data_IF_762405426980
#
_entry.id   IF_762405426980
#
_cell.length_a   1.000
_cell.length_b   1.000
_cell.length_c   1.000
_cell.angle_alpha   90.00
_cell.angle_beta   90.00
_cell.angle_gamma   90.00
#
_symmetry.space_group_name_H-M   'P 1'
#
loop_
_entity.id
_entity.type
_entity.pdbx_description
1 polymer ?
#
# COMPACT_ATOMS: atom_id res chain seq x y z
N UNK A 1 19.31 -13.58 7.79
CA UNK A 1 19.32 -12.84 8.95
C UNK A 1 18.39 -11.96 8.88
N UNK A 2 16.84 -11.97 9.37
CA UNK A 2 15.56 -10.76 9.76
C UNK A 2 16.56 -9.73 10.43
N UNK A 3 16.51 -8.76 10.03
CA UNK A 3 16.27 -7.46 10.47
C UNK A 3 15.26 -7.63 11.78
N UNK A 4 15.53 -7.98 12.78
CA UNK A 4 14.42 -7.35 13.86
C UNK A 4 14.18 -5.43 13.75
N UNK A 5 13.49 -5.25 13.09
CA UNK A 5 13.06 -3.66 13.31
C UNK A 5 12.82 -3.49 15.16
N UNK A 6 13.13 -3.02 15.72
CA UNK A 6 12.81 -2.72 17.22
C UNK A 6 11.67 -2.41 17.65
N UNK A 7 10.53 -1.83 16.66
CA UNK A 7 9.15 -1.36 16.91
C UNK A 7 8.35 -2.53 17.22
N UNK A 8 7.54 -1.83 18.63
CA UNK A 8 5.83 -2.63 18.23
C UNK A 8 5.12 -2.78 17.67
N UNK A 9 4.90 -4.00 16.91
CA UNK A 9 4.52 -4.24 15.66
C UNK A 9 2.90 -3.54 15.86
N UNK A 10 2.37 -2.71 14.45
CA UNK A 10 1.27 -2.37 14.54
C UNK A 10 0.19 -3.82 13.69
N UNK A 11 0.67 -3.92 13.26
CA UNK A 11 -0.30 -5.80 12.37
C UNK A 11 0.89 -6.95 12.54
N UNK A 12 0.49 -7.97 13.31
CA UNK A 12 1.10 -9.18 13.15
C UNK A 12 -0.27 -9.99 12.51
N UNK A 13 0.15 -10.97 11.56
CA UNK A 13 -0.52 -12.06 10.82
C UNK A 13 0.22 -13.29 10.99
N UNK A 14 -0.37 -13.97 11.71
CA UNK A 14 0.55 -15.76 11.16
C UNK A 14 -0.49 -16.32 10.93
N UNK A 15 -0.36 -17.25 9.30
CA UNK A 15 -1.06 -17.99 8.95
C UNK A 15 -2.76 -17.42 8.51
N UNK A 16 -2.36 -15.99 8.06
CA UNK A 16 -3.97 -15.75 8.08
C UNK A 16 -4.38 -15.66 6.27
N UNK A 17 -5.41 -16.83 6.76
CA UNK A 17 -6.17 -17.55 5.69
C UNK A 17 -7.63 -17.32 5.56
N UNK A 18 -8.37 -17.11 4.44
CA UNK A 18 -9.60 -16.68 3.79
C UNK A 18 -10.30 -17.37 2.44
N UNK A 19 -11.46 -17.65 3.02
CA UNK A 19 -12.60 -19.09 2.15
C UNK A 19 -13.49 -18.07 1.83
N UNK A 20 -13.98 -18.06 0.26
CA UNK A 20 -15.15 -17.77 0.41
C UNK A 20 -15.96 -18.77 -0.91
N UNK A 21 -16.23 -19.65 0.12
CA UNK A 21 -17.06 -21.11 -0.74
C UNK A 21 -15.54 -21.97 -1.16
N UNK A 22 -15.37 -22.19 -2.19
CA UNK A 22 -14.67 -22.92 -3.07
C UNK A 22 -13.52 -21.92 -3.33
N UNK A 23 -13.30 -20.76 -3.33
CA UNK A 23 -12.57 -20.08 -3.68
C UNK A 23 -11.66 -19.45 -2.58
N UNK A 24 -10.22 -19.54 -2.50
CA UNK A 24 -9.21 -19.62 -1.20
C UNK A 24 -8.49 -17.78 -1.71
N UNK A 25 -9.03 -16.86 -0.77
CA UNK A 25 -9.05 -15.40 -1.38
C UNK A 25 -7.87 -15.26 -0.52
N UNK A 26 -7.19 -15.81 0.70
CA UNK A 26 -5.89 -15.53 1.36
C UNK A 26 -5.40 -16.96 1.84
N UNK A 27 -3.85 -17.55 1.68
CA UNK A 27 -3.87 -19.06 1.75
C UNK A 27 -2.45 -18.91 3.11
N UNK A 28 -2.89 -18.48 4.07
CA UNK A 28 -2.00 -18.69 5.05
C UNK A 28 -0.51 -17.61 5.04
N UNK A 29 -1.19 -16.53 4.72
CA UNK A 29 -0.47 -15.06 4.70
C UNK A 29 -0.01 -14.92 6.14
N UNK A 30 1.63 -14.61 5.91
CA UNK A 30 2.35 -14.50 7.71
C UNK A 30 3.16 -13.13 7.25
N UNK A 31 2.69 -12.22 8.03
CA UNK A 31 3.72 -10.77 7.88
C UNK A 31 3.16 -10.21 9.18
N UNK A 32 4.31 -8.85 9.08
CA UNK A 32 4.24 -7.85 10.46
C UNK A 32 4.68 -6.96 9.75
N UNK A 33 3.89 -5.60 10.10
CA UNK A 33 3.86 -4.48 10.01
C UNK A 33 4.33 -3.56 11.29
N UNK A 34 5.59 -2.88 10.96
CA UNK A 34 5.80 -2.21 12.54
C UNK A 34 5.37 -0.96 12.32
N UNK A 35 5.86 -0.42 13.84
CA UNK A 35 4.91 1.49 13.77
C UNK A 35 5.91 2.12 13.03
N UNK A 36 5.31 3.32 12.65
CA UNK A 36 6.45 4.45 11.92
C UNK A 36 5.99 4.64 10.37
N UNK A 37 5.54 3.56 9.86
CA UNK A 37 5.70 3.19 8.40
C UNK A 37 4.79 3.38 7.49
N UNK A 38 5.19 3.67 6.06
CA UNK A 38 4.08 3.86 4.86
C UNK A 38 4.48 2.72 4.49
N UNK A 39 3.38 1.54 4.06
CA UNK A 39 3.46 0.14 3.68
C UNK A 39 2.98 0.04 2.42
N UNK A 40 3.75 -0.25 1.30
CA UNK A 40 2.61 -0.54 0.48
C UNK A 40 2.30 -1.99 0.28
N UNK A 41 1.17 -2.44 -0.28
CA UNK A 41 0.65 -3.41 -0.41
C UNK A 41 -0.07 -3.37 -1.66
N UNK A 42 0.98 -4.23 -2.94
CA UNK A 42 1.18 -4.39 -3.98
C UNK A 42 0.55 -5.60 -4.89
N UNK A 43 -0.27 -5.88 -5.60
CA UNK A 43 -0.82 -6.92 -6.08
C UNK A 43 -1.68 -6.80 -7.38
N UNK A 44 -1.64 -7.24 -8.40
CA UNK A 44 -2.87 -7.32 -9.11
C UNK A 44 -4.51 -7.49 -8.59
N UNK A 45 -5.40 -6.93 -9.29
CA UNK A 45 -6.81 -7.01 -8.96
C UNK A 45 -7.24 -8.47 -8.91
N UNK A 46 -7.62 -9.05 -7.31
CA UNK A 46 -7.90 -10.10 -7.21
C UNK A 46 -7.02 -11.01 -6.31
N UNK A 47 -5.82 -10.46 -6.29
CA UNK A 47 -4.72 -10.73 -5.69
C UNK A 47 -5.20 -11.23 -4.10
N UNK A 48 -5.70 -10.55 -3.44
CA UNK A 48 -6.51 -10.63 -2.36
C UNK A 48 -6.09 -9.51 -0.98
N UNK A 49 -5.72 -8.24 -1.73
CA UNK A 49 -5.43 -7.29 -1.36
C UNK A 49 -6.62 -6.66 -0.08
N UNK A 50 -7.62 -6.29 -0.88
CA UNK A 50 -8.71 -5.83 -0.14
C UNK A 50 -9.11 -6.85 1.06
N UNK A 51 -9.20 -8.28 0.12
CA UNK A 51 -9.77 -9.30 1.81
C UNK A 51 -8.31 -8.79 2.94
N UNK A 52 -7.15 -8.93 2.74
CA UNK A 52 -6.29 -8.95 3.77
C UNK A 52 -6.96 -7.44 4.60
N UNK A 53 -6.81 -6.18 4.00
CA UNK A 53 -7.42 -5.48 4.62
C UNK A 53 -8.81 -5.44 5.31
N UNK A 54 -9.72 -5.78 4.53
CA UNK A 54 -10.71 -6.54 5.46
C UNK A 54 -11.00 -7.07 6.68
N UNK A 55 -9.89 -8.21 6.92
CA UNK A 55 -9.26 -9.16 8.22
C UNK A 55 -8.77 -7.87 9.19
N UNK A 56 -7.86 -7.13 8.64
CA UNK A 56 -7.11 -5.90 9.25
C UNK A 56 -7.74 -5.08 10.07
N UNK A 57 -9.30 -4.66 9.56
CA UNK A 57 -10.16 -3.69 10.18
C UNK A 57 -11.20 -4.62 10.82
N UNK A 58 -11.52 -5.69 10.72
CA UNK A 58 -12.39 -6.78 11.46
C UNK A 58 -13.80 -6.53 10.60
N UNK A 59 -13.52 -6.35 9.20
CA UNK A 59 -14.79 -6.64 8.36
C UNK A 59 -15.17 -7.85 7.97
N UNK A 60 -14.13 -8.62 8.33
CA UNK A 60 -14.30 -9.81 7.53
C UNK A 60 -13.84 -11.11 8.69
N UNK A 61 -14.45 -12.25 8.41
CA UNK A 61 -14.12 -13.36 9.33
C UNK A 61 -12.39 -14.23 8.91
N UNK A 62 -11.97 -14.53 9.46
CA UNK A 62 -10.57 -15.16 8.95
C UNK A 62 -9.86 -16.24 9.59
N UNK A 63 -8.93 -17.43 9.17
CA UNK A 63 -8.44 -18.33 9.91
C UNK A 63 -7.22 -18.06 10.35
N UNK A 64 -6.87 -18.29 11.37
CA UNK A 64 -4.99 -18.32 11.33
C UNK A 64 -5.07 -17.03 13.13
N UNK A 65 -3.92 -16.67 13.20
CA UNK A 65 -4.05 -15.28 13.55
C UNK A 65 -3.80 -13.70 13.61
N UNK A 66 -4.31 -13.14 13.95
CA UNK A 66 -3.94 -11.80 13.86
C UNK A 66 -3.93 -10.55 14.85
N UNK A 67 -3.28 -10.00 14.81
CA UNK A 67 -3.22 -8.74 15.76
C UNK A 67 -3.00 -7.60 15.61
N UNK A 68 -4.21 -6.31 15.83
CA UNK A 68 -3.91 -4.74 14.90
C UNK A 68 -4.09 -4.09 16.25
N UNK A 69 -2.57 -3.36 16.42
CA UNK A 69 -2.55 -2.43 17.52
C UNK A 69 -2.39 -3.15 18.85
N UNK A 70 -2.56 -4.50 19.28
CA UNK A 70 -2.44 -5.36 19.95
C UNK A 70 -3.45 -6.07 20.14
N UNK A 71 -5.36 -5.83 19.56
CA UNK A 71 -6.10 -6.08 19.42
C UNK A 71 -6.33 -7.19 18.40
N UNK A 72 -7.48 -8.36 18.64
CA UNK A 72 -8.16 -9.19 18.05
C UNK A 72 -9.22 -8.69 17.63
N UNK A 73 -9.05 -8.21 15.70
CA UNK A 73 -9.79 -7.35 15.21
C UNK A 73 -11.34 -8.25 15.01
N UNK A 74 -11.25 -9.80 14.85
CA UNK A 74 -12.58 -10.21 15.23
C UNK A 74 -13.12 -9.95 16.31
N UNK A 75 -12.63 -9.75 17.61
CA UNK A 75 -13.40 -9.64 18.88
C UNK A 75 -13.31 -8.14 19.41
N UNK A 76 -12.18 -7.38 19.08
CA UNK A 76 -12.33 -6.01 19.57
C UNK A 76 -12.49 -5.29 19.04
N UNK A 77 -13.16 -5.21 18.02
CA UNK A 77 -13.40 -4.12 17.06
C UNK A 77 -13.43 -2.92 17.28
N UNK A 78 -15.11 -2.65 18.00
CA UNK A 78 -15.14 -1.28 18.58
C UNK A 78 -14.00 -0.72 19.25
N UNK A 79 -12.86 -1.20 20.09
CA UNK A 79 -11.78 -0.67 20.12
C UNK A 79 -10.47 -0.37 19.67
N UNK A 80 -10.50 -0.95 18.24
CA UNK A 80 -9.86 -0.96 17.86
C UNK A 80 -9.88 -0.29 16.78
N UNK A 81 -11.34 -0.41 16.25
CA UNK A 81 -11.67 1.44 15.22
C UNK A 81 -11.44 2.70 15.74
N UNK A 82 -11.47 2.87 17.04
CA UNK A 82 -11.08 4.29 17.66
C UNK A 82 -9.25 4.69 17.32
N UNK A 83 -8.58 3.86 17.00
CA UNK A 83 -7.43 4.32 16.16
C UNK A 83 -7.05 3.89 14.82
N UNK A 84 -8.01 3.41 14.25
CA UNK A 84 -7.55 3.28 12.62
C UNK A 84 -8.47 4.70 11.81
N UNK A 85 -8.36 4.90 11.01
CA UNK A 85 -8.95 5.05 9.45
C UNK A 85 -8.84 4.62 8.84
N UNK A 86 -9.74 4.23 7.86
CA UNK A 86 -10.52 3.48 6.71
C UNK A 86 -10.63 4.41 5.81
N UNK A 87 -10.17 4.27 4.77
CA UNK A 87 -10.75 4.76 3.45
C UNK A 87 -10.67 3.69 2.26
N UNK A 88 -11.89 3.31 1.69
CA UNK A 88 -12.22 2.47 0.65
C UNK A 88 -11.69 3.33 -0.42
N UNK A 89 -11.98 2.48 -1.89
CA UNK A 89 -11.77 2.67 -3.24
C UNK A 89 -12.53 3.70 -3.42
N UNK A 90 -14.15 3.37 -2.93
CA UNK A 90 -15.04 4.02 -3.45
C UNK A 90 -15.74 4.57 -1.88
N UNK A 91 -15.43 5.99 -1.96
CA UNK A 91 -14.97 7.00 -0.66
C UNK A 91 -16.84 7.41 -0.71
N UNK A 92 -17.67 6.52 0.09
CA UNK A 92 -18.93 6.88 0.50
C UNK A 92 -18.87 7.54 1.10
N UNK A 93 -18.98 9.17 1.22
CA UNK A 93 -18.88 10.13 1.88
C UNK A 93 -21.02 10.05 1.43
N UNK A 94 -21.54 10.60 2.43
CA UNK A 94 -23.27 11.07 2.12
C UNK A 94 -23.62 11.96 0.93
N UNK A 95 -23.89 11.20 -0.15
CA UNK A 95 -23.76 12.43 -1.37
C UNK A 95 -25.16 13.42 -0.73
N UNK A 96 -25.94 13.08 -0.25
CA UNK A 96 -27.26 13.77 0.47
C UNK A 96 -27.15 14.82 1.56
N UNK A 97 -25.84 14.75 2.07
CA UNK A 97 -25.31 16.15 3.07
C UNK A 97 -24.50 16.80 2.13
N UNK A 98 -24.81 18.34 2.86
CA UNK A 98 -23.77 18.99 2.91
C UNK A 98 -22.14 18.78 3.35
N UNK A 99 -21.13 19.42 2.88
CA UNK A 99 -20.02 19.52 2.91
C UNK A 99 -20.29 19.57 4.97
N UNK A 100 -20.40 20.67 5.10
CA UNK A 100 -20.60 21.20 6.67
C UNK A 100 -21.04 19.67 7.62
N UNK A 101 -22.63 19.18 7.16
CA UNK A 101 -22.79 18.17 7.72
C UNK A 101 -22.34 16.97 7.45
N UNK A 102 -21.21 16.55 6.61
CA UNK A 102 -20.51 15.56 7.19
C UNK A 102 -19.59 15.64 7.80
N UNK A 103 -18.87 17.23 8.51
CA UNK A 103 -17.93 16.99 9.39
C UNK A 103 -18.58 17.56 10.79
N UNK A 104 -19.83 17.41 11.00
CA UNK A 104 -20.72 17.45 12.27
C UNK A 104 -20.84 16.27 12.43
N UNK A 105 -21.27 15.17 11.37
CA UNK A 105 -21.22 13.85 11.49
C UNK A 105 -20.39 12.68 11.27
N UNK A 106 -18.90 13.34 11.27
CA UNK A 106 -17.84 12.56 11.82
C UNK A 106 -17.61 13.01 13.22
N UNK A 107 -17.59 14.30 13.36
CA UNK A 107 -17.32 14.67 15.04
C UNK A 107 -18.52 14.36 15.84
N UNK A 108 -19.59 13.68 15.42
CA UNK A 108 -20.56 13.00 16.40
C UNK A 108 -20.07 11.78 16.44
N UNK A 109 -19.43 11.13 15.62
CA UNK A 109 -19.35 9.33 15.85
C UNK A 109 -18.05 9.10 15.61
N UNK A 110 -16.93 9.69 15.63
CA UNK A 110 -15.31 9.49 15.95
C UNK A 110 -14.77 10.85 17.07
N UNK A 111 -14.34 9.96 17.98
CA UNK A 111 -13.61 10.52 19.30
C UNK A 111 -12.87 11.82 19.14
N UNK A 112 -12.31 11.49 17.87
CA UNK A 112 -10.37 11.66 17.78
C UNK A 112 -10.45 12.39 16.49
N UNK A 113 -11.99 13.12 16.32
CA UNK A 113 -11.68 14.07 14.96
C UNK A 113 -11.59 15.77 15.18
N UNK A 114 -10.94 16.59 14.51
CA UNK A 114 -10.22 17.62 14.85
C UNK A 114 -11.09 18.24 14.38
N UNK A 115 -11.96 18.84 14.08
CA UNK A 115 -12.86 19.82 13.36
C UNK A 115 -12.39 21.26 12.92
N UNK A 116 -11.56 21.84 14.02
CA UNK A 116 -10.46 22.68 13.48
C UNK A 116 -9.82 22.64 12.49
N UNK A 117 -9.02 21.16 12.62
CA UNK A 117 -8.06 20.75 11.35
C UNK A 117 -8.79 20.69 10.33
N UNK A 118 -9.30 19.83 10.47
CA UNK A 118 -10.34 20.13 9.02
C UNK A 118 -11.06 20.89 8.36
N UNK A 119 -11.60 21.96 8.78
CA UNK A 119 -12.23 23.42 8.69
C UNK A 119 -10.48 24.08 7.84
N UNK A 120 -9.68 24.26 9.22
CA UNK A 120 -8.52 24.49 8.18
C UNK A 120 -8.01 24.08 6.72
N UNK A 121 -8.17 22.82 7.07
CA UNK A 121 -7.57 22.39 5.87
C UNK A 121 -8.36 22.65 4.55
N UNK A 122 -9.97 22.78 4.61
CA UNK A 122 -10.77 22.80 3.75
C UNK A 122 -10.83 24.29 3.17
N UNK A 123 -10.64 25.41 4.35
CA UNK A 123 -9.75 26.61 3.66
C UNK A 123 -9.14 27.08 2.81
N UNK A 124 -8.24 26.29 2.69
CA UNK A 124 -7.18 26.22 1.35
C UNK A 124 -7.77 25.42 0.24
N UNK A 125 -8.63 25.39 0.35
CA UNK A 125 -9.26 24.49 -1.02
C UNK A 125 -10.60 25.45 -1.41
N UNK A 126 -11.61 25.38 -2.99
CA UNK A 126 -11.92 25.53 -3.46
C UNK A 126 -13.55 24.55 -3.16
N UNK A 127 -13.48 23.60 -2.12
CA UNK A 127 -14.85 22.98 -1.35
C UNK A 127 -15.75 23.93 -0.75
N UNK A 128 -16.89 23.84 -1.12
CA UNK A 128 -18.10 24.72 -1.03
C UNK A 128 -18.76 24.34 0.15
N UNK A 129 -18.60 24.58 1.46
CA UNK A 129 -18.99 23.76 2.77
C UNK A 129 -20.57 23.81 2.56
N UNK A 130 -21.35 24.63 1.85
CA UNK A 130 -22.65 24.71 2.41
C UNK A 130 -23.90 24.08 0.87
N UNK A 131 -23.00 23.32 0.10
CA UNK A 131 -22.65 22.30 -1.14
C UNK A 131 -23.35 20.62 -0.75
N UNK A 132 -23.69 20.54 -1.43
CA UNK A 132 -24.28 18.81 -0.84
C UNK A 132 -23.64 17.98 -1.59
N UNK A 133 -22.61 17.11 -1.39
CA UNK A 133 -21.45 16.27 -2.06
C UNK A 133 -21.77 15.82 -3.38
N UNK A 134 -22.86 15.41 -3.87
CA UNK A 134 -22.99 15.16 -4.92
C UNK A 134 -23.02 16.23 -6.41
N UNK A 135 -22.87 17.19 -5.51
CA UNK A 135 -22.68 18.08 -6.42
C UNK A 135 -21.10 18.85 -6.77
N UNK A 136 -20.31 18.32 -5.64
CA UNK A 136 -19.18 18.16 -5.75
C UNK A 136 -17.92 17.97 -6.98
N UNK A 137 -17.15 18.13 -7.82
CA UNK A 137 -16.32 18.04 -8.76
C UNK A 137 -15.67 16.42 -7.81
N UNK A 138 -15.38 15.15 -8.35
CA UNK A 138 -14.34 14.43 -7.86
C UNK A 138 -13.12 15.17 -7.14
N UNK A 139 -12.22 16.00 -7.60
CA UNK A 139 -11.42 16.61 -7.07
C UNK A 139 -12.04 17.19 -5.37
N UNK A 140 -13.09 18.11 -5.57
CA UNK A 140 -13.72 18.44 -4.63
C UNK A 140 -13.74 17.47 -3.20
N UNK A 141 -14.24 16.06 -3.87
CA UNK A 141 -14.75 15.31 -3.16
C UNK A 141 -13.87 14.54 -2.60
N UNK A 142 -12.65 14.47 -3.39
CA UNK A 142 -11.29 13.92 -2.95
C UNK A 142 -11.19 14.78 -1.61
N UNK A 143 -10.49 16.19 -1.83
CA UNK A 143 -10.34 17.01 -1.04
C UNK A 143 -11.40 16.95 0.31
N UNK A 144 -12.02 16.96 0.33
CA UNK A 144 -13.14 16.62 1.50
C UNK A 144 -13.13 15.68 2.25
N UNK A 145 -12.49 14.39 1.55
CA UNK A 145 -12.02 13.24 2.50
C UNK A 145 -10.83 13.66 2.65
N UNK A 146 -9.54 13.90 2.12
CA UNK A 146 -9.00 14.55 2.87
C UNK A 146 -8.62 14.80 3.93
N UNK A 147 -9.25 16.30 4.01
CA UNK A 147 -10.16 17.10 5.05
C UNK A 147 -10.22 16.50 6.43
N UNK A 148 -11.24 15.04 5.93
CA UNK A 148 -11.72 14.26 6.93
C UNK A 148 -10.62 13.68 7.50
N UNK A 149 -9.74 12.78 6.70
CA UNK A 149 -8.99 11.48 7.12
C UNK A 149 -7.84 12.04 7.94
N UNK A 150 -7.36 13.42 7.49
CA UNK A 150 -6.35 14.03 8.03
C UNK A 150 -6.43 14.78 9.42
N UNK A 151 -7.59 15.12 9.66
CA UNK A 151 -7.78 15.37 10.92
C UNK A 151 -8.79 14.15 11.74
N UNK A 152 -8.40 12.89 11.74
CA UNK A 152 -8.51 12.23 12.74
C UNK A 152 -7.46 11.59 13.29
N UNK A 153 -7.02 11.69 14.71
CA UNK A 153 -6.09 11.52 15.24
C UNK A 153 -5.77 9.74 15.03
N UNK A 154 -5.07 9.29 14.20
CA UNK A 154 -5.46 7.37 14.06
C UNK A 154 -4.36 7.17 14.19
N UNK A 155 -3.92 5.85 14.73
CA UNK A 155 -2.65 5.21 14.58
C UNK A 155 -1.99 4.69 13.26
N UNK A 156 -3.51 4.14 12.90
CA UNK A 156 -3.11 3.44 12.01
C UNK A 156 -4.19 3.58 10.61
N UNK A 157 -3.83 4.35 9.48
CA UNK A 157 -4.21 4.78 8.32
C UNK A 157 -4.42 3.95 7.16
N UNK A 158 -5.37 3.17 6.62
CA UNK A 158 -5.86 2.12 6.04
C UNK A 158 -6.20 2.65 4.77
N UNK A 159 -5.38 2.67 3.62
CA UNK A 159 -5.99 3.34 2.23
C UNK A 159 -6.35 1.95 0.92
N UNK A 160 -7.41 1.98 0.77
CA UNK A 160 -7.54 0.68 -0.25
C UNK A 160 -7.77 1.32 -1.34
N UNK A 161 -6.82 1.49 -2.56
CA UNK A 161 -6.70 1.83 -3.92
C UNK A 161 -7.17 3.72 -3.77
N UNK A 162 -6.44 4.73 -3.04
CA UNK A 162 -7.23 5.59 -2.47
C UNK A 162 -7.52 6.87 -3.79
N UNK A 163 -6.44 6.93 -4.47
CA UNK A 163 -6.52 7.50 -5.88
C UNK A 163 -7.09 7.14 -7.51
N UNK A 164 -7.41 6.22 -6.98
CA UNK A 164 -8.56 5.20 -8.26
C UNK A 164 -9.31 6.14 -9.06
N UNK A 165 -9.24 6.68 -9.85
CA UNK A 165 -10.08 7.85 -10.65
C UNK A 165 -9.64 9.13 -10.58
N UNK A 166 -8.64 9.41 -9.91
CA UNK A 166 -8.19 11.02 -9.93
C UNK A 166 -7.25 11.10 -11.27
N UNK A 167 -7.15 12.12 -11.45
CA UNK A 167 -5.96 13.00 -12.15
C UNK A 167 -4.66 13.03 -11.87
N UNK A 168 -3.93 13.20 -12.43
CA UNK A 168 -2.85 13.08 -11.95
C UNK A 168 -2.04 13.99 -11.24
N UNK A 169 -2.52 15.12 -11.18
CA UNK A 169 -2.44 16.31 -10.07
C UNK A 169 -2.94 16.25 -9.07
N UNK A 170 -4.66 15.49 -8.69
CA UNK A 170 -4.52 15.59 -7.61
C UNK A 170 -4.21 14.51 -6.92
N UNK A 171 -3.41 12.59 -7.52
CA UNK A 171 -2.96 12.07 -6.89
C UNK A 171 -1.87 12.61 -6.16
N UNK A 172 -0.97 13.60 -6.96
CA UNK A 172 0.32 14.00 -6.54
C UNK A 172 -0.04 14.95 -4.54
N UNK A 173 -1.19 15.83 -5.12
CA UNK A 173 -1.18 16.30 -4.29
C UNK A 173 -1.71 15.79 -3.03
N UNK A 174 -2.51 14.89 -3.56
CA UNK A 174 -3.22 13.89 -2.12
C UNK A 174 -1.68 13.11 -1.25
N UNK A 175 -1.03 12.35 -2.15
CA UNK A 175 0.40 11.83 -1.30
C UNK A 175 1.26 12.55 -0.77
N UNK A 176 1.43 13.68 -1.56
CA UNK A 176 2.06 14.96 -0.74
C UNK A 176 1.54 15.53 0.57
N UNK A 177 0.29 15.54 0.74
CA UNK A 177 -0.28 16.02 1.64
C UNK A 177 -0.61 14.94 2.51
N UNK A 178 -0.08 13.42 2.50
CA UNK A 178 -0.47 12.60 3.65
C UNK A 178 1.02 12.70 3.86
N UNK A 179 2.38 12.64 3.27
CA UNK A 179 3.51 12.81 3.77
C UNK A 179 3.78 14.26 4.94
N UNK A 180 2.92 15.14 4.86
CA UNK A 180 3.75 16.45 5.07
C UNK A 180 2.32 16.75 6.21
N UNK A 181 0.95 16.35 6.03
CA UNK A 181 0.48 16.61 7.22
C UNK A 181 0.30 15.81 7.91
N UNK A 182 0.13 14.37 7.39
CA UNK A 182 -0.63 13.38 8.33
C UNK A 182 0.57 12.54 9.03
N UNK A 183 1.47 11.99 8.28
CA UNK A 183 2.42 11.01 8.24
C UNK A 183 3.23 11.63 9.35
N UNK A 184 3.61 10.88 10.70
CA UNK A 184 4.88 11.15 11.44
C UNK A 184 5.41 9.51 12.23
N UNK A 185 6.29 9.44 12.90
CA UNK A 185 6.59 8.32 13.64
C UNK A 185 5.69 7.55 14.63
N UNK A 186 5.07 8.13 14.75
CA UNK A 186 3.89 7.30 15.73
C UNK A 186 2.50 6.90 14.38
N UNK A 187 2.53 7.15 13.47
CA UNK A 187 1.43 6.54 12.95
C UNK A 187 2.11 5.66 11.89
N UNK A 188 1.14 4.55 11.28
CA UNK A 188 1.49 3.80 10.34
C UNK A 188 0.04 3.90 9.36
N UNK A 189 0.84 3.83 8.15
CA UNK A 189 -0.02 3.94 6.85
C UNK A 189 0.44 2.61 6.08
N UNK A 190 -1.10 1.75 5.60
CA UNK A 190 -0.82 0.87 4.91
C UNK A 190 -1.80 1.53 3.20
N UNK A 191 -1.11 1.22 2.20
CA UNK A 191 -1.71 1.67 1.39
C UNK A 191 -1.91 0.11 0.43
N UNK A 192 -2.80 -0.33 -0.33
CA UNK A 192 -3.11 -0.85 -1.74
C UNK A 192 -3.03 -0.25 -2.86
N UNK A 193 -2.84 -0.75 -3.85
CA UNK A 193 -2.37 0.08 -5.07
C UNK A 193 -1.95 -1.30 -6.00
N UNK A 194 -2.35 -1.43 -7.29
CA UNK A 194 -1.89 -1.63 -8.23
C UNK A 194 -1.19 -0.53 -9.32
N UNK A 195 -1.01 0.29 -9.01
CA UNK A 195 -0.09 1.54 -9.53
C UNK A 195 1.10 2.06 -9.04
N UNK A 196 2.15 0.95 -9.21
CA UNK A 196 3.19 0.99 -7.97
C UNK A 196 3.66 2.53 -8.46
N UNK A 197 3.96 2.73 -9.27
CA UNK A 197 4.77 4.30 -10.05
C UNK A 197 4.32 5.84 -8.89
N UNK A 198 3.26 5.20 -8.27
CA UNK A 198 2.30 6.35 -7.92
C UNK A 198 2.79 6.49 -7.01
N UNK A 199 3.11 5.41 -6.32
CA UNK A 199 3.37 5.54 -4.44
C UNK A 199 5.00 4.87 -4.34
N UNK A 200 5.47 4.79 -4.97
CA UNK A 200 6.89 4.22 -5.01
C UNK A 200 8.10 5.23 -3.97
N UNK A 201 7.53 7.05 -4.23
CA UNK A 201 8.63 8.05 -3.59
C UNK A 201 7.68 7.97 -2.15
N UNK A 202 6.82 7.52 -1.66
CA UNK A 202 6.45 7.28 -0.39
C UNK A 202 6.56 6.55 0.51
N UNK A 203 6.72 5.22 0.03
CA UNK A 203 6.90 4.40 0.95
C UNK A 203 8.06 3.81 1.54
N UNK A 204 7.67 3.59 2.61
CA UNK A 204 9.09 2.88 3.38
C UNK A 204 9.56 1.36 3.14
N UNK A 205 8.55 0.84 3.40
CA UNK A 205 8.17 -0.65 2.92
C UNK A 205 7.37 -1.09 1.80
N UNK A 206 7.48 -2.45 1.46
CA UNK A 206 6.36 -3.35 0.44
C UNK A 206 6.15 -4.59 0.54
N UNK A 207 4.78 -4.97 0.65
CA UNK A 207 4.34 -6.01 0.02
C UNK A 207 3.82 -6.56 -1.06
N UNK A 208 4.78 -7.45 -1.68
CA UNK A 208 3.81 -7.84 -2.84
C UNK A 208 2.87 -9.10 -2.61
N UNK A 209 1.86 -9.33 -2.72
CA UNK A 209 1.00 -9.98 -3.19
C UNK A 209 0.44 -10.76 -4.38
N UNK A 210 0.31 -12.23 -4.47
CA UNK A 210 -0.53 -12.85 -5.53
C UNK A 210 -0.97 -13.86 -4.84
N UNK A 211 -2.04 -14.38 -5.56
CA UNK A 211 -2.87 -15.49 -5.45
C UNK A 211 -3.26 -15.46 -3.41
N UNK A 212 -3.27 -14.48 -3.00
CA UNK A 212 -3.77 -14.81 -1.66
C UNK A 212 -2.47 -15.20 -1.29
N UNK A 213 -1.14 -15.02 -1.32
CA UNK A 213 0.18 -15.61 -0.59
C UNK A 213 1.14 -14.28 -1.07
N UNK A 214 1.41 -14.34 0.52
CA UNK A 214 2.71 -12.88 0.56
C UNK A 214 4.14 -13.76 -0.34
N UNK A 215 4.45 -12.72 -1.65
CA UNK A 215 5.39 -13.93 -2.39
C UNK A 215 7.19 -12.99 -1.95
N UNK A 216 6.41 -11.39 -1.23
CA UNK A 216 7.89 -10.39 -1.35
C UNK A 216 7.56 -10.01 -0.18
N UNK A 217 8.03 -9.21 0.81
CA UNK A 217 8.20 -8.30 1.81
C UNK A 217 9.69 -7.94 1.96
N UNK A 218 9.58 -6.55 2.03
CA UNK A 218 10.96 -5.41 1.92
C UNK A 218 10.63 -4.02 2.67
N UNK A 219 11.90 -3.54 2.77
CA UNK A 219 11.70 -1.97 3.16
C UNK A 219 12.76 -1.75 1.88
N UNK A 220 11.93 -0.35 1.21
CA UNK A 220 12.49 -0.13 -0.14
C UNK A 220 13.99 0.62 -0.60
N UNK A 221 15.02 0.19 0.90
CA UNK A 221 15.95 0.82 0.27
C UNK A 221 16.82 -0.48 0.13
N UNK A 222 16.71 -1.63 1.10
CA UNK A 222 16.81 -2.90 0.55
C UNK A 222 16.78 -3.32 -0.53
N UNK A 223 15.40 -3.20 -0.79
CA UNK A 223 15.08 -4.14 -1.90
C UNK A 223 15.26 -3.21 -3.07
N UNK A 224 15.68 -1.96 -3.66
CA UNK A 224 16.47 -1.56 -4.67
C UNK A 224 17.82 -1.91 -4.95
N UNK A 225 18.63 -2.26 -3.87
CA UNK A 225 20.09 -2.95 -4.10
C UNK A 225 19.99 -4.19 -4.32
N UNK A 226 18.82 -5.09 -3.88
CA UNK A 226 18.90 -6.52 -4.11
C UNK A 226 18.67 -6.86 -5.62
N UNK A 227 17.98 -6.05 -6.39
CA UNK A 227 17.12 -6.33 -7.17
C UNK A 227 18.41 -5.10 -8.95
N UNK A 228 19.59 -6.37 -9.55
CA UNK A 228 20.05 -5.57 -10.75
C UNK A 228 19.48 -6.51 -12.34
N UNK A 229 18.87 -5.37 -13.06
CA UNK A 229 18.82 -5.85 -14.62
C UNK A 229 20.05 -5.78 -14.89
N UNK A 230 20.08 -6.80 -16.11
CA UNK A 230 21.52 -6.73 -16.87
C UNK A 230 21.31 -6.94 -18.34
N UNK A 231 21.38 -5.45 -19.41
CA UNK A 231 21.71 -5.69 -20.14
C UNK A 231 22.80 -6.50 -20.90
N UNK A 232 22.08 -7.72 -21.78
CA UNK A 232 23.38 -8.80 -21.82
C UNK A 232 23.67 -8.71 -23.04
N UNK A 233 25.48 -8.41 -22.94
CA UNK A 233 25.97 -8.35 -24.24
C UNK A 233 25.80 -9.31 -25.08
N UNK A 234 25.87 -9.18 -26.52
CA UNK A 234 26.18 -10.49 -27.63
C UNK A 234 27.17 -11.55 -27.10
N UNK A 235 27.06 -12.68 -27.15
CA UNK A 235 27.22 -13.83 -27.09
C UNK A 235 28.01 -14.21 -25.34
N UNK A 236 26.72 -13.77 -24.49
CA UNK A 236 26.97 -13.69 -23.28
C UNK A 236 25.94 -14.50 -22.53
N UNK A 237 24.56 -14.61 -23.52
CA UNK A 237 23.57 -14.85 -23.27
C UNK A 237 23.33 -16.30 -22.21
N UNK A 238 24.41 -17.62 -22.62
CA UNK A 238 24.39 -18.37 -21.68
C UNK A 238 25.09 -18.63 -20.86
N UNK A 239 26.13 -17.27 -20.39
CA UNK A 239 26.53 -17.16 -18.75
C UNK A 239 25.72 -16.66 -18.17
N UNK A 240 24.81 -16.36 -18.26
CA UNK A 240 24.00 -15.16 -17.91
C UNK A 240 22.66 -16.07 -17.84
N UNK A 241 22.24 -16.94 -18.36
CA UNK A 241 21.35 -17.98 -17.75
C UNK A 241 21.94 -18.88 -17.08
N UNK A 242 23.05 -19.30 -16.61
CA UNK A 242 23.79 -19.76 -15.77
C UNK A 242 23.60 -19.54 -14.16
N UNK A 243 23.58 -18.41 -14.20
CA UNK A 243 23.35 -17.23 -13.03
C UNK A 243 21.91 -17.57 -12.75
N UNK A 244 20.97 -17.98 -12.88
CA UNK A 244 19.74 -18.00 -12.95
C UNK A 244 18.71 -16.75 -12.72
N UNK A 245 18.66 -16.28 -13.60
CA UNK A 245 17.38 -14.81 -13.57
C UNK A 245 15.92 -14.93 -12.84
N UNK A 246 15.96 -14.35 -12.37
CA UNK A 246 14.41 -14.16 -11.43
C UNK A 246 13.43 -14.07 -13.34
N UNK A 247 13.38 -13.55 -13.47
CA UNK A 247 12.91 -13.13 -15.02
C UNK A 247 14.17 -12.91 -16.09
N UNK A 248 13.33 -12.79 -17.67
CA UNK A 248 14.43 -12.76 -18.71
C UNK A 248 13.21 -11.84 -19.95
N UNK A 249 13.69 -10.78 -20.22
CA UNK A 249 12.95 -10.07 -21.25
C UNK A 249 13.93 -9.78 -22.79
N UNK A 250 13.15 -8.78 -23.57
CA UNK A 250 14.26 -8.25 -24.70
C UNK A 250 13.95 -6.81 -24.24
N UNK A 251 14.73 -6.13 -24.76
CA UNK A 251 14.56 -4.60 -24.48
C UNK A 251 15.38 -4.26 -25.63
N UNK A 252 15.06 -3.30 -27.25
CA UNK A 252 15.39 -2.94 -27.96
C UNK A 252 16.37 -3.70 -28.68
N UNK A 253 15.98 -5.31 -28.99
CA UNK A 253 16.75 -6.59 -29.53
C UNK A 253 17.36 -7.00 -28.80
N UNK A 254 18.03 -6.36 -27.63
CA UNK A 254 18.85 -7.36 -26.38
C UNK A 254 18.21 -8.46 -25.63
N UNK A 255 18.77 -9.06 -25.04
CA UNK A 255 18.08 -10.12 -23.65
C UNK A 255 18.57 -9.08 -22.88
N UNK A 256 17.42 -9.10 -21.95
CA UNK A 256 17.67 -8.38 -20.83
C UNK A 256 17.41 -9.50 -19.21
N UNK A 257 18.04 -9.68 -18.41
CA UNK A 257 17.42 -10.84 -17.12
C UNK A 257 17.84 -10.08 -15.79
N UNK A 258 16.99 -10.28 -15.04
CA UNK A 258 17.37 -9.35 -14.00
C UNK A 258 17.23 -10.43 -12.92
N UNK A 259 17.85 -10.24 -11.82
CA UNK A 259 18.77 -10.87 -10.54
C UNK A 259 18.42 -10.21 -9.35
N UNK A 260 18.42 -11.01 -8.62
CA UNK A 260 18.39 -10.91 -7.19
C UNK A 260 19.55 -11.59 -5.98
N UNK A 261 20.08 -10.74 -5.33
CA UNK A 261 21.19 -11.11 -4.09
C UNK A 261 22.63 -11.42 -4.95
N UNK A 262 22.37 -10.67 -6.17
CA UNK A 262 24.01 -11.16 -7.28
C UNK A 262 24.58 -9.58 -7.01
N UNK A 263 25.84 -9.63 -7.15
CA UNK A 263 26.67 -8.41 -6.44
C UNK A 263 26.97 -8.13 -8.36
N UNK A 264 27.22 -6.33 -8.35
CA UNK A 264 27.05 -5.55 -8.95
C UNK A 264 28.35 -6.13 -10.38
N UNK A 265 29.37 -6.22 -8.93
CA UNK A 265 30.66 -6.14 -10.56
C UNK A 265 30.56 -8.06 -11.34
N UNK A 266 30.25 -9.22 -10.45
CA UNK A 266 29.68 -10.23 -11.56
C UNK A 266 28.58 -10.09 -12.35
N UNK A 267 27.35 -9.31 -12.29
CA UNK A 267 26.85 -9.22 -13.10
C UNK A 267 27.19 -8.12 -14.50
N UNK A 268 28.23 -6.58 -13.87
CA UNK A 268 28.87 -5.97 -15.05
C UNK A 268 29.70 -7.04 -16.08
N UNK A 269 30.02 -8.58 -15.73
CA UNK A 269 31.08 -9.11 -16.63
C UNK A 269 29.98 -9.32 -18.13
N UNK A 270 28.70 -9.34 -17.56
CA UNK A 270 27.65 -10.07 -18.91
C UNK A 270 27.18 -9.11 -19.75
N UNK A 271 27.02 -7.69 -19.08
CA UNK A 271 26.83 -6.81 -19.75
C UNK A 271 26.73 -5.54 -19.32
N UNK A 272 25.96 -4.68 -19.96
CA UNK A 272 25.38 -3.08 -19.35
C UNK A 272 24.25 -3.70 -17.97
N UNK A 273 24.79 -2.69 -16.54
CA UNK A 273 24.05 -2.55 -15.23
C UNK A 273 23.22 -1.80 -15.41
N UNK A 274 21.84 -2.20 -14.77
CA UNK A 274 21.08 -0.80 -14.30
C UNK A 274 20.25 -1.29 -13.00
N UNK A 275 19.99 -0.34 -12.61
CA UNK A 275 18.93 -0.79 -10.98
C UNK A 275 17.57 -0.48 -11.31
N UNK A 276 16.79 -1.60 -10.90
CA UNK A 276 15.12 -1.55 -11.00
C UNK A 276 14.53 -0.54 -10.32
N UNK A 277 13.18 0.18 -10.88
CA UNK A 277 12.20 0.42 -10.01
C UNK A 277 11.35 -0.42 -9.47
N UNK A 278 10.57 0.05 -8.40
CA UNK A 278 9.61 -1.29 -8.09
C UNK A 278 8.53 -1.39 -8.83
N UNK A 279 8.14 -0.71 -9.91
CA UNK A 279 7.35 -1.45 -10.88
C UNK A 279 7.96 -2.40 -11.63
N UNK A 280 9.38 -2.35 -11.97
CA UNK A 280 9.91 -3.50 -12.48
C UNK A 280 10.44 -4.69 -12.00
N UNK A 281 10.61 -4.27 -10.13
CA UNK A 281 10.67 -5.32 -9.49
C UNK A 281 9.33 -6.19 -9.19
N UNK A 282 8.60 -5.70 -9.41
CA UNK A 282 6.91 -6.26 -9.18
C UNK A 282 6.75 -7.11 -10.85
N UNK A 283 6.66 -6.60 -11.81
CA UNK A 283 6.77 -7.45 -12.82
C UNK A 283 7.48 -8.33 -12.99
N UNK A 284 9.20 -8.27 -12.38
CA UNK A 284 9.97 -9.48 -12.77
C UNK A 284 9.54 -10.75 -11.34
N UNK A 285 9.17 -10.06 -10.06
CA UNK A 285 8.76 -10.90 -9.56
C UNK A 285 7.70 -11.87 -9.60
N UNK A 286 6.47 -11.35 -10.27
CA UNK A 286 5.22 -11.48 -10.97
C UNK A 286 5.28 -12.83 -11.83
N UNK A 287 6.46 -11.97 -13.03
CA UNK A 287 6.13 -13.43 -13.94
C UNK A 287 7.24 -14.41 -13.85
N UNK A 288 8.26 -13.99 -13.20
CA UNK A 288 9.22 -14.76 -12.90
C UNK A 288 8.67 -16.36 -12.52
N UNK A 289 8.70 -17.94 -13.42
CA UNK A 289 8.59 -19.06 -12.95
C UNK A 289 8.94 -18.93 -11.45
N UNK A 290 8.08 -19.74 -10.51
CA UNK A 290 8.86 -19.78 -9.51
C UNK A 290 8.90 -20.91 -9.40
N UNK A 291 10.60 -21.16 -8.78
CA UNK A 291 11.22 -21.99 -8.60
C UNK A 291 10.90 -22.76 -7.53
#
# INVERSE_FOLDING_TARGET
MTGQTSGTPVVEARGLAKRFGNFTALKGATFTIPLGRIVGVIGANGAGKTTMLNAVLGLSSYEGELRVLGHDPSKERPALMQDICFISDVATLPKWMKVVEVLDFVESVHPKFDRAKAMNFLSRTKVPLERKVRALSKGMTVQLHLAVVMSIDAKLLVLDEPTLGLDIMFRKQFYQSLLEEYFDEERTVIITTHQVEEVEHILSDVMFIKDGEIVLEAEMDELTQQFIEVLVAPGKEAEAMALKPISKGMTFGKSTCVYKNIDRETLAKLGETRRLGLADIFVATMTGEGQ
#
